data_IF_481127249785
#
_entry.id   IF_481127249785
#
_cell.length_a   1.000
_cell.length_b   1.000
_cell.length_c   1.000
_cell.angle_alpha   90.00
_cell.angle_beta   90.00
_cell.angle_gamma   90.00
#
_symmetry.space_group_name_H-M   'P 1'
#
loop_
_entity.id
_entity.type
_entity.pdbx_description
1 polymer ?
#
# COMPACT_ATOMS: atom_id res chain seq x y z
N UNK A 1 -10.33 6.72 -5.82
CA UNK A 1 -11.27 6.11 -6.60
C UNK A 1 -12.38 5.65 -5.60
N UNK A 2 -13.64 4.50 -5.38
CA UNK A 2 -14.11 4.36 -4.55
C UNK A 2 -13.76 2.59 -4.31
N UNK A 3 -13.18 2.40 -2.73
CA UNK A 3 -13.16 1.01 -2.78
C UNK A 3 -14.02 0.62 -1.39
N UNK A 4 -14.70 -0.59 -1.60
CA UNK A 4 -15.86 -1.26 -0.97
C UNK A 4 -15.90 -1.31 0.92
N UNK A 5 -14.16 -0.99 1.26
CA UNK A 5 -13.97 -1.37 2.86
C UNK A 5 -12.57 -0.92 2.64
N UNK A 6 -12.23 0.09 4.22
CA UNK A 6 -10.99 0.25 4.07
C UNK A 6 -10.70 -1.15 5.13
N UNK A 7 -9.43 -1.57 4.87
CA UNK A 7 -9.43 -2.42 5.57
C UNK A 7 -8.68 -2.09 7.31
N UNK A 8 -8.31 -0.50 7.56
CA UNK A 8 -7.98 -0.22 8.66
C UNK A 8 -9.48 0.60 9.57
N UNK A 9 -10.07 0.92 9.10
CA UNK A 9 -11.34 1.59 9.89
C UNK A 9 -12.85 1.17 9.39
N UNK A 10 -12.81 0.43 8.55
CA UNK A 10 -13.72 -0.17 8.24
C UNK A 10 -15.15 0.36 7.00
N UNK A 11 -14.82 1.43 7.50
CA UNK A 11 -15.76 2.54 6.21
C UNK A 11 -15.55 1.89 5.58
N UNK A 12 -17.36 2.25 4.45
CA UNK A 12 -17.42 1.65 3.36
C UNK A 12 -17.87 2.33 2.10
N UNK A 13 -17.54 2.07 1.18
CA UNK A 13 -17.92 2.87 -0.01
C UNK A 13 -17.54 4.27 -0.29
N UNK A 14 -15.72 4.32 0.49
CA UNK A 14 -15.33 5.42 0.03
C UNK A 14 -14.32 5.84 -0.85
N UNK A 15 -13.93 7.05 -0.52
CA UNK A 15 -12.32 6.99 -1.73
C UNK A 15 -11.12 6.90 -1.12
N UNK A 16 -10.76 5.68 -1.61
CA UNK A 16 -8.85 5.24 -0.88
C UNK A 16 -8.24 4.95 -2.37
N UNK A 17 -7.04 3.71 -1.91
CA UNK A 17 -6.60 2.91 -2.71
C UNK A 17 -6.69 1.49 -2.82
N UNK A 18 -6.41 1.03 -3.42
CA UNK A 18 -6.16 -0.95 -3.60
C UNK A 18 -4.48 -1.48 -3.85
N UNK A 19 -4.09 -2.17 -2.71
CA UNK A 19 -2.43 -2.54 -3.44
C UNK A 19 -2.79 -3.65 -4.82
N UNK A 20 -2.40 -3.40 -5.63
CA UNK A 20 -2.37 -4.60 -6.89
C UNK A 20 -2.02 -5.66 -6.18
N UNK A 21 -1.47 -6.01 -5.58
CA UNK A 21 -0.55 -7.23 -5.34
C UNK A 21 -1.76 -8.50 -4.75
N UNK A 22 -1.86 -7.33 -3.55
CA UNK A 22 -2.79 -8.22 -2.15
C UNK A 22 -4.44 -7.80 -2.28
N UNK A 23 -4.85 -7.00 -3.20
CA UNK A 23 -6.09 -6.30 -2.76
C UNK A 23 -6.70 -5.37 -1.55
N UNK A 24 -5.56 -5.36 -0.69
CA UNK A 24 -5.53 -4.33 0.61
C UNK A 24 -6.36 -3.23 0.20
N UNK A 25 -6.90 -2.81 0.87
CA UNK A 25 -7.72 -1.30 0.71
C UNK A 25 -8.08 -0.08 1.79
N UNK A 26 -7.43 0.87 1.73
CA UNK A 26 -6.95 2.06 2.26
C UNK A 26 -8.00 3.54 2.28
N UNK A 27 -8.72 3.87 3.09
CA UNK A 27 -9.02 5.05 2.54
C UNK A 27 -8.27 6.69 2.53
N UNK A 28 -8.12 7.41 2.25
CA UNK A 28 -7.31 8.44 1.87
C UNK A 28 -7.26 9.25 3.81
N UNK A 29 -8.15 9.43 3.98
CA UNK A 29 -8.13 9.71 5.59
C UNK A 29 -7.10 9.01 5.87
N UNK A 30 -7.85 7.34 6.07
CA UNK A 30 -6.41 6.49 6.66
C UNK A 30 -5.05 6.96 6.50
N UNK A 31 -4.28 6.89 4.82
CA UNK A 31 -3.73 7.24 4.46
C UNK A 31 -2.55 8.71 5.22
N UNK A 32 -3.47 9.85 5.23
CA UNK A 32 -3.36 10.66 5.41
C UNK A 32 -2.79 10.62 7.07
N UNK A 33 -3.28 10.13 7.75
CA UNK A 33 -2.69 9.73 9.10
C UNK A 33 -1.66 8.80 9.40
N UNK A 34 -1.54 8.00 8.21
CA UNK A 34 -0.48 6.55 8.33
C UNK A 34 -0.14 6.58 6.66
N UNK A 35 0.91 7.51 6.49
CA UNK A 35 1.13 7.80 4.78
C UNK A 35 2.04 6.10 4.58
N UNK A 36 2.64 5.84 5.29
CA UNK A 36 3.93 4.49 5.31
C UNK A 36 2.92 3.31 4.43
N UNK A 37 1.50 3.14 5.02
CA UNK A 37 0.89 2.23 4.91
C UNK A 37 0.72 1.81 2.96
N UNK A 38 1.07 2.76 2.50
CA UNK A 38 1.08 2.67 0.99
C UNK A 38 2.05 3.86 0.14
N UNK A 39 2.29 2.49 -0.82
CA UNK A 39 3.97 3.03 -0.88
C UNK A 39 3.31 2.55 -3.00
N UNK A 40 4.40 3.71 -3.40
CA UNK A 40 4.45 3.62 -4.68
C UNK A 40 5.57 2.76 -5.25
N UNK A 41 5.35 1.30 -6.29
CA UNK A 41 6.67 0.97 -6.37
C UNK A 41 7.03 1.69 -7.69
N UNK A 42 8.81 1.71 -7.12
CA UNK A 42 9.32 2.35 -8.13
C UNK A 42 9.57 1.68 -9.52
N UNK A 43 9.48 0.59 -9.74
CA UNK A 43 9.70 -0.35 -11.18
C UNK A 43 8.69 -0.25 -11.60
N UNK A 44 7.64 -0.31 -10.86
CA UNK A 44 6.04 -0.56 -12.22
C UNK A 44 5.21 0.48 -11.81
N UNK A 45 5.48 1.60 -10.86
CA UNK A 45 4.63 2.77 -10.69
C UNK A 45 3.29 2.58 -9.85
N UNK A 46 2.84 1.01 -9.26
CA UNK A 46 1.89 0.55 -9.01
C UNK A 46 1.85 0.90 -7.82
N UNK A 47 0.50 1.03 -6.88
CA UNK A 47 0.19 1.16 -5.62
C UNK A 47 0.29 -0.38 -4.82
N UNK A 48 1.36 0.04 -3.44
CA UNK A 48 1.83 -1.82 -2.56
C UNK A 48 1.71 -1.13 -1.56
N UNK A 49 0.85 -2.18 -0.49
CA UNK A 49 1.01 -1.86 1.28
C UNK A 49 2.22 -2.16 1.36
N UNK A 50 2.35 -1.48 2.44
CA UNK A 50 3.61 -1.51 2.62
C UNK A 50 4.67 -2.94 2.90
N UNK A 51 3.70 -4.31 3.96
CA UNK A 51 3.46 -5.40 3.83
C UNK A 51 4.51 -6.10 1.92
N UNK A 52 3.67 -5.28 1.17
CA UNK A 52 3.64 -5.85 -0.02
C UNK A 52 5.33 -5.35 -0.52
N UNK A 53 5.07 -3.97 -0.44
CA UNK A 53 6.56 -3.25 -0.84
C UNK A 53 7.58 -3.52 -0.15
N UNK A 54 7.85 -3.91 1.28
CA UNK A 54 8.79 -4.31 2.13
C UNK A 54 9.31 -6.02 1.45
N UNK A 55 7.75 -7.03 1.39
CA UNK A 55 8.48 -8.20 0.80
C UNK A 55 8.71 -8.41 -0.70
N UNK A 56 8.78 -7.69 -1.76
CA UNK A 56 8.83 -7.50 -3.17
C UNK A 56 10.18 -6.56 -3.56
N UNK A 57 9.96 -5.26 -2.90
CA UNK A 57 11.12 -4.44 -3.29
C UNK A 57 11.93 -4.43 -2.37
N UNK A 58 12.27 -4.47 -0.44
CA UNK A 58 13.10 -4.09 0.46
C UNK A 58 14.09 -5.28 0.54
N UNK A 59 13.67 -6.40 0.28
CA UNK A 59 14.39 -7.47 0.14
C UNK A 59 15.33 -7.82 -0.80
N UNK A 60 15.56 -6.88 -1.97
CA UNK A 60 16.13 -7.17 -3.16
C UNK A 60 17.27 -6.16 -2.93
N UNK A 61 16.68 -5.37 -2.10
CA UNK A 61 17.53 -4.28 -1.81
C UNK A 61 18.44 -4.46 -0.22
N UNK A 62 18.58 -5.21 -0.20
CA UNK A 62 19.83 -5.62 1.32
C UNK A 62 21.13 -5.83 0.49
N UNK A 63 21.66 -4.63 0.56
CA UNK A 63 23.55 -4.50 0.03
C UNK A 63 23.83 -5.96 0.44
N UNK A 64 24.09 -6.51 -1.11
CA UNK A 64 25.13 -7.98 -0.46
C UNK A 64 26.51 -6.71 0.15
N UNK A 65 26.57 -6.80 1.38
CA UNK A 65 28.08 -6.18 1.71
C UNK A 65 29.60 -6.46 1.11
N UNK A 66 29.47 -5.34 0.70
CA UNK A 66 31.25 -5.63 0.06
C UNK A 66 31.98 -4.82 1.33
#
# INVERSE_FOLDING_TARGET
MKIPVCDRCKAKNIEGIICRHCDTAYCYDCLDANPPDMKICPTCGQFLCNECYEGMIACDQVPLGK
#
